data_IF_439697431070
#
_entry.id   IF_439697431070
#
_cell.length_a   1.000
_cell.length_b   1.000
_cell.length_c   1.000
_cell.angle_alpha   90.00
_cell.angle_beta   90.00
_cell.angle_gamma   90.00
#
_symmetry.space_group_name_H-M   'P 1'
#
loop_
_entity.id
_entity.type
_entity.pdbx_description
1 polymer ?
#
# COMPACT_ATOMS: atom_id res chain seq x y z
N UNK A 1 -18.13 -13.78 -5.40
CA UNK A 1 -16.62 -13.77 -5.27
C UNK A 1 -16.52 -14.47 -3.92
N UNK A 2 -15.64 -15.45 -3.52
CA UNK A 2 -15.73 -15.94 -2.56
C UNK A 2 -16.46 -15.46 -1.15
N UNK A 3 -16.76 -14.93 -0.72
CA UNK A 3 -16.98 -13.99 0.40
C UNK A 3 -18.51 -14.22 0.08
N UNK A 4 -19.02 -14.12 -0.65
CA UNK A 4 -21.05 -14.24 -0.89
C UNK A 4 -21.34 -15.14 -0.42
N UNK A 5 -20.00 -16.45 -0.39
CA UNK A 5 -20.77 -17.73 -0.09
C UNK A 5 -20.61 -18.04 1.18
N UNK A 6 -20.21 -17.04 2.14
CA UNK A 6 -20.08 -16.81 3.64
C UNK A 6 -21.10 -15.96 4.17
N UNK A 7 -22.35 -15.75 2.79
CA UNK A 7 -23.01 -14.68 3.29
C UNK A 7 -22.59 -12.94 3.44
N UNK A 8 -21.41 -12.96 3.27
CA UNK A 8 -20.90 -11.40 3.25
C UNK A 8 -21.01 -10.63 1.87
N UNK A 9 -21.79 -9.68 2.08
CA UNK A 9 -22.04 -8.45 0.91
C UNK A 9 -20.55 -7.58 0.69
N UNK A 10 -20.12 -7.75 -0.18
CA UNK A 10 -18.90 -6.94 -0.82
C UNK A 10 -19.41 -5.46 -1.48
N UNK A 11 -19.57 -4.40 -0.99
CA UNK A 11 -19.69 -3.25 -1.61
C UNK A 11 -18.54 -2.66 -1.84
N UNK A 12 -18.31 -1.56 -2.81
CA UNK A 12 -16.99 -1.01 -3.46
C UNK A 12 -17.43 0.69 -3.66
N UNK A 13 -16.32 1.29 -2.88
CA UNK A 13 -16.62 2.75 -3.02
C UNK A 13 -16.92 3.37 -4.29
N UNK A 14 -17.92 3.77 -4.09
CA UNK A 14 -17.61 4.98 -5.49
C UNK A 14 -16.99 6.39 -5.30
N UNK A 15 -16.15 6.64 -6.10
CA UNK A 15 -14.95 7.31 -5.80
C UNK A 15 -15.33 8.49 -7.64
N UNK A 16 -14.95 9.84 -7.28
CA UNK A 16 -15.11 11.10 -8.33
C UNK A 16 -13.79 10.86 -9.14
N UNK A 17 -12.47 10.08 -9.03
CA UNK A 17 -11.91 9.89 -9.66
C UNK A 17 -10.56 8.81 -9.28
N UNK A 18 -9.92 8.22 -9.72
CA UNK A 18 -9.54 6.60 -9.91
C UNK A 18 -8.19 6.91 -8.72
N UNK A 19 -8.94 6.54 -7.30
CA UNK A 19 -8.33 6.44 -6.26
C UNK A 19 -7.98 7.22 -5.30
N UNK A 20 -8.97 8.63 -5.66
CA UNK A 20 -9.48 9.67 -5.05
C UNK A 20 -10.24 9.40 -3.92
N UNK A 21 -10.44 8.80 -2.79
CA UNK A 21 -10.69 8.66 -1.46
C UNK A 21 -10.48 9.21 -0.94
N UNK A 22 -11.42 10.06 0.14
CA UNK A 22 -11.24 11.05 1.27
C UNK A 22 -12.60 10.67 2.18
N UNK A 23 -11.62 10.99 3.69
CA UNK A 23 -12.87 11.05 4.91
C UNK A 23 -14.26 10.82 4.68
N UNK A 24 -14.49 11.63 3.78
CA UNK A 24 -16.04 11.92 3.51
C UNK A 24 -16.74 10.98 2.33
N UNK A 25 -16.05 10.73 1.50
CA UNK A 25 -16.41 9.79 0.30
C UNK A 25 -16.78 8.41 1.35
N UNK A 26 -15.97 7.68 2.30
CA UNK A 26 -16.15 6.78 3.41
C UNK A 26 -17.12 7.01 4.37
N UNK A 27 -16.96 7.85 4.37
CA UNK A 27 -18.74 8.48 5.70
C UNK A 27 -19.32 8.30 4.68
N UNK A 28 -19.89 9.09 3.63
CA UNK A 28 -21.19 8.86 2.93
C UNK A 28 -21.38 7.93 2.69
N UNK A 29 -21.21 6.73 2.62
CA UNK A 29 -21.48 5.30 1.97
C UNK A 29 -21.46 4.47 2.45
N UNK A 30 -21.09 4.27 4.05
CA UNK A 30 -21.01 4.06 4.92
C UNK A 30 -22.80 3.65 6.18
N UNK A 31 -22.98 2.28 6.38
CA UNK A 31 -24.52 2.27 6.94
C UNK A 31 -24.30 1.25 8.57
N UNK A 32 -25.49 1.15 9.02
CA UNK A 32 -25.45 0.17 9.94
C UNK A 32 -25.05 -1.32 9.56
N UNK A 33 -24.86 -1.58 8.78
CA UNK A 33 -24.56 -2.98 8.20
C UNK A 33 -23.43 -3.26 8.33
N UNK A 34 -22.54 -1.96 7.45
CA UNK A 34 -21.13 -1.96 7.44
C UNK A 34 -20.15 -2.63 8.52
N UNK A 35 -19.79 -3.78 8.88
CA UNK A 35 -18.57 -4.24 9.47
C UNK A 35 -17.11 -4.15 9.55
N UNK A 36 -16.76 -4.38 8.19
CA UNK A 36 -15.36 -3.56 8.03
C UNK A 36 -15.34 -2.77 6.96
N UNK A 37 -14.46 -1.58 6.52
CA UNK A 37 -13.82 -1.18 5.92
C UNK A 37 -12.23 -1.96 5.58
N UNK A 38 -11.99 -1.75 4.19
CA UNK A 38 -10.87 -2.19 3.77
C UNK A 38 -10.18 -1.15 2.59
N UNK A 39 -9.17 -0.77 2.93
CA UNK A 39 -8.71 -0.07 1.62
C UNK A 39 -7.18 -0.09 1.73
N UNK A 40 -6.66 0.71 0.64
CA UNK A 40 -4.86 0.55 0.53
C UNK A 40 -4.71 2.21 1.29
N UNK A 41 -3.85 2.36 1.78
CA UNK A 41 -3.26 3.64 2.46
C UNK A 41 -2.84 3.87 0.93
N UNK A 42 -2.41 3.82 -0.15
CA UNK A 42 -2.25 4.66 -1.26
C UNK A 42 -2.83 4.11 -2.27
N UNK A 43 -3.23 4.44 -3.25
CA UNK A 43 -3.79 4.07 -4.93
C UNK A 43 -2.84 3.54 -5.64
N UNK A 44 -2.63 2.14 -5.97
CA UNK A 44 -1.35 1.94 -6.76
C UNK A 44 -1.19 1.89 -8.16
N UNK A 45 -2.34 2.88 -8.94
CA UNK A 45 -2.31 3.25 -9.83
C UNK A 45 -1.82 5.21 -10.21
N UNK A 46 -2.81 5.91 -9.29
CA UNK A 46 -3.18 7.19 -9.05
C UNK A 46 -2.02 7.63 -8.17
N UNK A 47 -1.67 6.73 -7.07
CA UNK A 47 -0.69 7.35 -5.77
C UNK A 47 -1.56 8.43 -5.02
N UNK A 48 -2.27 8.44 -5.34
CA UNK A 48 -3.40 9.54 -4.17
C UNK A 48 -3.33 8.53 -2.28
N UNK A 49 -2.85 9.44 -1.71
CA UNK A 49 -2.40 8.73 -0.58
C UNK A 49 -4.34 8.88 0.17
N UNK A 50 -4.26 8.29 1.85
CA UNK A 50 -5.25 8.37 2.23
C UNK A 50 -5.21 9.03 3.45
N UNK A 51 -6.36 9.70 3.71
CA UNK A 51 -6.58 9.98 5.50
C UNK A 51 -6.90 9.52 6.11
N UNK A 52 -5.40 8.17 6.32
CA UNK A 52 -5.58 6.93 7.36
C UNK A 52 -6.60 7.53 8.11
N UNK A 53 -5.44 8.62 9.18
CA UNK A 53 -6.01 8.87 10.98
C UNK A 53 -7.37 9.18 10.94
N UNK A 54 -7.89 9.84 10.03
CA UNK A 54 -9.25 10.71 9.67
C UNK A 54 -10.27 9.50 9.75
N UNK A 55 -9.96 8.96 8.42
CA UNK A 55 -10.88 7.51 8.44
C UNK A 55 -10.73 6.83 9.53
N UNK A 56 -9.38 5.64 9.76
CA UNK A 56 -9.60 5.16 10.78
C UNK A 56 -10.70 5.63 12.49
N UNK A 57 -10.29 6.86 12.86
CA UNK A 57 -10.79 7.27 14.09
C UNK A 57 -12.43 7.52 14.04
N UNK A 58 -12.80 8.19 12.77
CA UNK A 58 -14.76 8.09 12.02
C UNK A 58 -15.36 6.81 11.99
N UNK A 59 -13.99 5.59 11.69
CA UNK A 59 -14.73 4.00 11.23
C UNK A 59 -14.67 3.72 12.94
N UNK A 60 -13.73 3.39 13.89
CA UNK A 60 -13.58 3.35 15.16
C UNK A 60 -14.72 4.04 16.29
N UNK A 61 -15.17 5.49 16.02
CA UNK A 61 -16.74 6.00 16.41
C UNK A 61 -17.71 5.04 16.14
N UNK A 62 -17.90 4.63 14.95
CA UNK A 62 -19.01 3.97 14.68
C UNK A 62 -18.85 2.63 14.79
N UNK A 63 -17.79 1.74 15.50
CA UNK A 63 -17.46 0.58 15.48
C UNK A 63 -17.72 -0.25 14.77
N UNK A 64 -16.83 0.01 13.81
CA UNK A 64 -16.34 -0.26 12.38
C UNK A 64 -15.08 -1.00 12.14
N UNK A 65 -14.51 -1.96 11.98
CA UNK A 65 -13.04 -2.55 11.92
C UNK A 65 -12.51 -1.88 11.22
N UNK A 66 -11.35 -1.02 10.83
CA UNK A 66 -10.52 -1.03 9.64
C UNK A 66 -9.34 -1.70 9.06
N UNK A 67 -9.56 -2.31 8.40
CA UNK A 67 -8.00 -3.31 7.51
C UNK A 67 -7.52 -2.43 6.52
N UNK A 68 -5.95 -2.03 6.74
CA UNK A 68 -5.10 -1.30 5.76
C UNK A 68 -4.22 -2.12 4.96
N UNK A 69 -4.29 -2.21 3.93
CA UNK A 69 -3.24 -2.52 3.06
C UNK A 69 -2.59 -1.20 2.69
N UNK A 70 -1.15 -1.08 3.33
CA UNK A 70 0.43 -0.29 3.61
C UNK A 70 1.35 -0.52 2.55
N UNK A 71 0.92 -1.57 1.64
CA UNK A 71 1.60 -1.72 0.60
C UNK A 71 2.75 -0.75 -0.22
N UNK A 72 2.07 0.50 -0.40
CA UNK A 72 2.71 1.51 -0.77
C UNK A 72 2.54 2.88 0.00
N UNK A 73 2.63 2.67 1.20
CA UNK A 73 3.28 3.83 2.18
C UNK A 73 4.44 3.11 3.10
N UNK A 74 3.92 1.84 3.78
CA UNK A 74 4.94 1.74 4.62
C UNK A 74 6.41 1.36 4.19
N UNK A 75 7.61 2.57 4.37
CA UNK A 75 9.03 2.29 4.09
C UNK A 75 9.48 3.26 3.45
N UNK A 76 7.83 4.57 2.62
CA UNK A 76 8.14 5.94 2.26
C UNK A 76 7.26 6.83 2.79
N UNK A 77 6.81 6.72 3.81
CA UNK A 77 5.64 7.81 4.54
C UNK A 77 5.53 7.20 5.73
N UNK A 78 4.94 8.25 6.76
CA UNK A 78 4.71 7.77 8.13
C UNK A 78 3.33 7.57 7.72
N UNK A 79 2.73 6.26 8.44
CA UNK A 79 1.66 5.87 8.43
C UNK A 79 1.13 5.42 9.88
N UNK A 80 -0.11 6.06 9.64
CA UNK A 80 -0.83 5.96 11.31
C UNK A 80 -1.28 5.04 11.81
N UNK A 81 -1.24 4.18 13.14
CA UNK A 81 -1.92 2.49 12.96
C UNK A 81 -2.82 3.48 14.31
N UNK A 82 -2.81 3.85 15.19
CA UNK A 82 -3.89 4.33 16.05
C UNK A 82 -5.06 3.80 15.74
N UNK A 83 -5.20 4.14 14.69
CA UNK A 83 -7.24 3.82 14.62
C UNK A 83 -7.18 2.37 13.44
N UNK A 84 -5.76 2.18 13.24
CA UNK A 84 -6.37 0.84 12.16
C UNK A 84 -6.22 -0.82 13.23
N UNK A 85 -7.12 -1.51 12.50
CA UNK A 85 -7.29 -2.93 13.83
C UNK A 85 -6.26 -3.38 12.99
N UNK A 86 -6.60 -3.72 11.70
CA UNK A 86 -6.03 -4.85 10.60
C UNK A 86 -4.87 -3.88 9.70
N UNK A 87 -3.38 -4.56 9.56
CA UNK A 87 -2.62 -4.08 8.49
C UNK A 87 -1.79 -5.42 8.09
N UNK A 88 -1.92 -4.95 6.87
CA UNK A 88 -1.03 -5.93 6.14
C UNK A 88 0.01 -5.05 5.21
N UNK A 89 1.45 -5.69 4.72
CA UNK A 89 2.27 -4.60 3.42
C UNK A 89 3.05 -5.59 3.45
N UNK A 90 3.44 -6.14 2.30
CA UNK A 90 4.74 -7.17 1.21
C UNK A 90 5.94 -6.18 1.34
N UNK A 91 6.94 -6.90 1.61
CA UNK A 91 7.97 -6.15 1.63
C UNK A 91 9.07 -5.73 0.70
N UNK A 92 8.39 -6.51 -0.71
CA UNK A 92 9.07 -6.18 -1.69
C UNK A 92 8.61 -4.97 -2.66
N UNK A 93 8.64 -3.77 -2.01
CA UNK A 93 8.23 -2.56 -2.82
C UNK A 93 9.17 -1.53 -1.73
N UNK A 94 7.91 -0.46 -1.10
CA UNK A 94 8.93 0.90 -0.52
C UNK A 94 10.14 -0.16 0.77
N UNK A 95 9.63 -1.18 1.59
CA UNK A 95 10.19 -1.42 2.40
C UNK A 95 11.55 -1.61 2.00
N UNK A 96 11.66 -2.14 0.62
CA UNK A 96 12.71 -2.46 -0.02
C UNK A 96 13.41 -4.35 0.42
N UNK A 97 12.53 -4.86 0.97
CA UNK A 97 12.83 -6.05 1.53
C UNK A 97 12.52 -7.45 0.47
N UNK A 98 13.07 -8.59 0.56
CA UNK A 98 12.64 -9.47 -0.40
C UNK A 98 11.12 -9.85 -0.39
N UNK A 99 10.67 -10.45 -1.63
CA UNK A 99 10.01 -10.94 -2.03
C UNK A 99 9.24 -12.36 -1.02
N UNK A 100 8.13 -12.84 -0.84
CA UNK A 100 7.66 -13.50 0.06
C UNK A 100 8.14 -13.36 1.79
N UNK A 101 8.57 -11.76 1.82
CA UNK A 101 8.58 -11.46 3.24
C UNK A 101 7.55 -10.27 3.49
N UNK A 102 6.59 -10.03 4.36
CA UNK A 102 6.09 -8.78 4.50
C UNK A 102 5.47 -8.93 6.08
N UNK A 103 4.90 -7.87 6.56
CA UNK A 103 4.62 -7.17 8.21
C UNK A 103 2.75 -7.72 8.28
N UNK A 104 2.13 -8.45 8.87
CA UNK A 104 0.83 -8.35 9.43
C UNK A 104 0.83 -7.64 11.14
N UNK A 105 -0.16 -6.53 11.61
CA UNK A 105 -0.07 -6.13 12.30
C UNK A 105 -1.87 -6.50 12.84
N UNK A 106 -1.98 -6.82 14.04
CA UNK A 106 -3.16 -7.02 14.43
C UNK A 106 -3.15 -6.52 16.26
N UNK A 107 -4.49 -5.47 15.95
CA UNK A 107 -4.54 -4.73 17.47
C UNK A 107 -4.75 -6.09 18.31
N UNK A 108 -4.21 -6.22 19.54
CA UNK A 108 -4.25 -7.28 20.88
C UNK A 108 -6.13 -7.32 20.99
N UNK A 109 -6.80 -5.96 20.93
CA UNK A 109 -8.28 -6.06 21.29
C UNK A 109 -8.80 -6.49 19.95
N UNK A 110 -8.48 -7.08 18.85
CA UNK A 110 -8.95 -7.78 17.68
C UNK A 110 -8.48 -9.25 17.28
N UNK A 111 -7.96 -9.79 18.40
CA UNK A 111 -7.01 -11.12 18.32
C UNK A 111 -8.09 -11.85 18.80
N UNK A 112 -9.47 -11.75 19.78
CA UNK A 112 -10.48 -12.47 20.06
C UNK A 112 -11.27 -12.39 18.87
N UNK A 113 -11.37 -11.92 17.48
CA UNK A 113 -12.56 -11.03 16.45
C UNK A 113 -11.75 -12.25 15.53
N UNK A 114 -10.59 -11.61 15.57
CA UNK A 114 -9.87 -12.50 14.07
C UNK A 114 -9.65 -13.61 14.61
N UNK A 115 -9.90 -14.84 14.24
CA UNK A 115 -9.62 -16.09 14.53
C UNK A 115 -8.89 -16.55 13.78
N UNK A 116 -7.89 -17.27 13.80
CA UNK A 116 -6.90 -18.44 12.52
C UNK A 116 -7.61 -19.57 11.94
N UNK A 117 -7.82 -19.40 10.34
CA UNK A 117 -8.63 -20.42 9.70
C UNK A 117 -7.51 -22.37 9.49
N UNK A 118 -5.68 -21.31 10.23
CA UNK A 118 -5.24 -22.37 9.45
C UNK A 118 -4.13 -22.69 10.78
N UNK A 119 -4.24 -24.04 10.99
CA UNK A 119 -3.72 -24.65 12.28
C UNK A 119 -2.10 -25.13 11.53
N UNK A 120 -1.55 -24.95 12.74
CA UNK A 120 0.20 -25.46 12.59
C UNK A 120 0.59 -25.54 13.85
N UNK A 121 1.97 -26.01 13.81
CA UNK A 121 2.41 -26.32 15.11
C UNK A 121 3.33 -25.17 15.25
N UNK A 122 3.41 -24.01 14.83
CA UNK A 122 4.00 -22.67 15.50
C UNK A 122 2.69 -21.65 16.04
N UNK A 123 1.42 -21.82 15.39
CA UNK A 123 0.15 -21.00 16.07
C UNK A 123 -0.19 -21.80 17.32
N UNK A 124 0.26 -22.87 17.55
CA UNK A 124 -0.60 -23.79 18.69
C UNK A 124 0.68 -23.79 20.11
N UNK A 125 -0.27 -23.57 20.90
CA UNK A 125 0.59 -23.67 22.17
C UNK A 125 0.85 -25.83 22.29
N UNK A 126 2.40 -26.24 22.15
CA UNK A 126 2.71 -27.23 21.95
C UNK A 126 3.74 -27.82 22.34
N UNK A 127 3.72 -27.59 24.01
CA UNK A 127 5.44 -27.65 24.40
C UNK A 127 6.13 -29.20 23.84
N UNK A 128 7.30 -28.87 23.97
CA UNK A 128 8.53 -29.96 23.84
C UNK A 128 8.17 -30.76 22.42
N UNK A 129 6.92 -30.29 21.52
CA UNK A 129 6.39 -31.18 20.25
C UNK A 129 5.89 -32.31 20.68
N UNK A 130 5.19 -31.75 22.03
CA UNK A 130 4.26 -33.17 22.47
C UNK A 130 2.82 -32.96 21.89
N UNK A 131 2.52 -33.89 21.48
CA UNK A 131 1.14 -33.45 20.82
C UNK A 131 0.13 -33.07 22.08
N UNK A 132 -1.02 -31.76 22.01
CA UNK A 132 -1.60 -31.67 23.00
C UNK A 132 -3.22 -31.97 22.83
N UNK A 133 -3.87 -32.75 23.78
CA UNK A 133 -5.47 -32.95 23.14
C UNK A 133 -6.30 -32.09 22.95
N UNK A 134 -5.93 -30.45 23.58
CA UNK A 134 -6.46 -29.09 23.21
C UNK A 134 -5.90 -28.54 22.30
N UNK A 135 -6.03 -27.89 21.48
CA UNK A 135 -5.45 -27.06 20.63
C UNK A 135 -5.58 -25.50 21.09
N UNK A 136 -4.79 -25.07 21.78
CA UNK A 136 -4.93 -24.03 22.29
C UNK A 136 -3.84 -23.15 21.57
N UNK A 137 -4.40 -21.83 20.85
CA UNK A 137 -3.40 -21.18 20.21
C UNK A 137 -2.70 -20.03 20.65
N UNK A 138 -1.33 -19.62 20.32
CA UNK A 138 -0.34 -18.81 20.93
C UNK A 138 -0.90 -17.27 21.49
N UNK A 139 -0.45 -17.14 22.40
CA UNK A 139 -1.21 -16.07 23.39
C UNK A 139 -1.17 -14.71 22.56
N UNK A 140 -0.39 -14.97 21.16
CA UNK A 140 0.22 -13.24 20.88
C UNK A 140 0.00 -13.66 19.00
N UNK A 141 0.29 -12.36 18.48
CA UNK A 141 0.42 -12.49 17.08
C UNK A 141 1.11 -13.96 16.13
N UNK A 142 1.85 -14.70 16.57
CA UNK A 142 2.62 -15.77 16.42
C UNK A 142 1.38 -17.01 16.37
N UNK A 143 -0.03 -16.77 17.18
CA UNK A 143 -1.42 -16.88 16.52
C UNK A 143 -1.80 -17.36 15.01
N UNK A 144 -1.15 -16.38 14.31
CA UNK A 144 -1.44 -16.16 13.08
C UNK A 144 -0.30 -17.03 12.43
N UNK A 145 0.79 -17.39 12.86
CA UNK A 145 2.17 -18.01 11.62
C UNK A 145 2.17 -19.72 12.17
N UNK A 146 0.47 -20.35 11.02
CA UNK A 146 1.15 -21.79 11.35
C UNK A 146 2.57 -22.62 10.65
N UNK A 147 3.16 -22.32 9.93
CA UNK A 147 4.38 -22.74 9.62
C UNK A 147 5.46 -22.04 9.67
N UNK A 148 6.22 -22.82 9.22
CA UNK A 148 7.86 -22.63 9.25
C UNK A 148 8.01 -21.40 8.46
N UNK A 149 8.94 -20.20 9.29
CA UNK A 149 9.32 -19.34 9.08
C UNK A 149 10.44 -19.20 7.70
N UNK A 150 9.56 -17.82 6.61
CA UNK A 150 10.46 -17.60 5.76
C UNK A 150 12.18 -17.13 6.26
N UNK A 151 13.03 -17.62 6.90
CA UNK A 151 13.96 -16.71 7.86
C UNK A 151 14.65 -16.17 6.76
N UNK A 152 14.87 -16.46 5.65
CA UNK A 152 16.27 -15.39 4.94
C UNK A 152 15.35 -14.62 4.55
N UNK A 153 14.30 -14.64 4.50
CA UNK A 153 13.22 -13.39 3.79
C UNK A 153 13.45 -12.14 5.70
N UNK A 154 13.13 -12.98 6.48
CA UNK A 154 12.75 -11.93 7.53
C UNK A 154 14.35 -11.53 7.73
N UNK A 155 15.95 -11.93 7.56
CA UNK A 155 16.42 -11.50 7.54
C UNK A 155 17.18 -10.41 6.82
N UNK A 156 16.66 -10.59 5.71
CA UNK A 156 16.87 -9.35 4.35
C UNK A 156 15.79 -8.17 5.00
N UNK A 157 14.28 -8.90 5.27
CA UNK A 157 14.07 -7.41 5.52
C UNK A 157 14.46 -6.88 6.66
N UNK A 158 14.50 -7.26 7.73
CA UNK A 158 15.21 -6.84 8.91
C UNK A 158 16.23 -5.68 8.43
N UNK A 159 17.50 -6.06 7.69
CA UNK A 159 18.37 -5.36 6.91
C UNK A 159 17.96 -4.04 6.22
N UNK A 160 16.56 -4.31 5.67
CA UNK A 160 16.06 -3.13 4.60
C UNK A 160 15.60 -2.22 5.81
N UNK A 161 14.78 -2.88 6.98
CA UNK A 161 14.36 -1.90 7.83
C UNK A 161 15.15 -0.70 8.32
N UNK A 162 16.64 -1.85 8.86
CA UNK A 162 17.54 -0.93 9.60
C UNK A 162 17.94 0.26 8.81
N UNK A 163 18.19 -0.23 7.23
CA UNK A 163 18.79 0.78 6.59
C UNK A 163 17.63 2.14 6.38
N UNK A 164 16.69 1.95 6.12
CA UNK A 164 15.44 2.75 5.95
C UNK A 164 15.50 3.49 7.62
N UNK A 165 15.69 3.28 8.67
CA UNK A 165 15.43 3.65 9.73
C UNK A 165 16.73 4.61 10.30
N UNK A 166 17.69 4.44 9.53
CA UNK A 166 18.68 4.96 9.67
C UNK A 166 18.76 6.19 8.45
N UNK A 167 18.01 5.91 7.11
CA UNK A 167 17.90 7.44 6.34
C UNK A 167 16.67 8.58 7.25
N UNK A 168 15.77 7.85 8.36
CA UNK A 168 14.31 8.27 9.07
C UNK A 168 13.59 8.48 7.40
N UNK A 169 12.01 8.16 8.35
CA UNK A 169 11.16 7.90 7.34
C UNK A 169 10.79 9.03 7.00
N UNK A 170 10.50 10.50 7.62
CA UNK A 170 10.61 11.72 7.30
C UNK A 170 11.27 11.94 6.22
N UNK A 171 12.40 12.02 6.29
CA UNK A 171 13.33 12.22 5.69
C UNK A 171 13.47 11.71 3.93
N UNK A 172 12.98 10.37 3.78
CA UNK A 172 12.49 9.37 2.75
C UNK A 172 11.40 10.46 2.29
N UNK A 173 10.14 10.48 2.92
CA UNK A 173 8.66 11.16 2.24
C UNK A 173 9.42 12.55 2.00
N UNK A 174 9.84 13.41 2.51
CA UNK A 174 10.16 14.75 1.86
C UNK A 174 10.91 14.73 0.59
N UNK A 175 11.73 13.44 1.17
CA UNK A 175 12.54 13.33 -0.39
C UNK A 175 11.69 13.51 -2.19
N UNK A 176 10.90 12.39 -1.42
CA UNK A 176 9.66 11.69 -2.45
C UNK A 176 8.88 12.73 -2.62
N UNK A 177 8.69 13.71 -1.94
CA UNK A 177 7.45 15.07 -2.30
C UNK A 177 8.11 15.70 -3.14
N UNK A 178 9.42 16.09 -2.88
CA UNK A 178 10.22 16.86 -3.66
C UNK A 178 10.40 16.18 -5.41
N UNK A 179 10.66 15.04 -5.34
CA UNK A 179 10.76 14.23 -6.99
C UNK A 179 9.27 14.51 -7.15
N UNK A 180 8.80 14.60 -6.75
CA UNK A 180 7.13 14.42 -7.39
C UNK A 180 6.54 15.67 -7.58
N UNK A 181 7.08 16.92 -6.74
CA UNK A 181 7.32 18.29 -7.47
C UNK A 181 7.72 18.33 -9.00
N UNK A 182 8.93 18.21 -8.99
CA UNK A 182 9.80 17.81 -10.37
C UNK A 182 8.98 17.49 -11.33
N UNK A 183 8.71 15.90 -11.35
CA UNK A 183 8.12 15.21 -12.01
C UNK A 183 6.69 15.98 -12.52
N UNK A 184 5.89 16.42 -11.78
CA UNK A 184 4.79 17.21 -12.29
C UNK A 184 4.92 18.34 -12.82
N UNK A 185 5.88 19.37 -12.41
CA UNK A 185 5.89 20.01 -12.91
C UNK A 185 6.46 20.27 -14.42
N UNK A 186 7.13 19.22 -14.99
CA UNK A 186 7.64 18.98 -15.58
C UNK A 186 6.94 17.94 -16.87
N UNK A 187 5.88 17.17 -16.61
CA UNK A 187 5.71 16.91 -17.21
C UNK A 187 4.20 17.62 -17.51
N UNK A 188 3.83 17.97 -16.87
CA UNK A 188 2.54 19.71 -16.80
C UNK A 188 3.36 20.45 -18.13
N UNK A 189 4.51 20.99 -18.13
CA UNK A 189 4.96 21.89 -19.11
C UNK A 189 5.28 21.07 -20.69
N UNK A 190 5.68 19.87 -20.56
CA UNK A 190 5.03 18.75 -21.68
C UNK A 190 3.77 18.31 -21.94
N UNK A 191 3.30 18.77 -21.51
CA UNK A 191 1.98 18.84 -21.93
C UNK A 191 1.36 17.65 -21.83
N UNK A 192 1.91 16.77 -20.70
CA UNK A 192 1.44 15.74 -20.03
C UNK A 192 0.45 15.80 -19.34
N UNK A 193 -0.69 15.13 -19.20
CA UNK A 193 -1.89 14.84 -17.95
C UNK A 193 -1.35 13.98 -16.42
N UNK A 194 -1.38 14.80 -15.49
CA UNK A 194 -0.53 13.84 -14.37
C UNK A 194 -2.22 14.16 -13.61
N UNK A 195 -2.46 12.53 -13.37
CA UNK A 195 -3.13 12.21 -12.49
C UNK A 195 -2.98 13.06 -10.93
N UNK A 196 -4.35 13.89 -10.30
CA UNK A 196 -4.00 14.07 -9.26
C UNK A 196 -2.96 15.17 -8.71
N UNK A 197 -2.54 16.16 -9.92
CA UNK A 197 -1.22 16.89 -10.03
C UNK A 197 -1.24 18.20 -9.04
N UNK A 198 -2.61 18.82 -8.93
CA UNK A 198 -2.93 19.51 -7.72
C UNK A 198 -3.44 19.19 -6.35
N UNK A 199 -3.12 17.89 -6.06
CA UNK A 199 -3.41 17.69 -4.41
C UNK A 199 -2.86 17.95 -3.50
N UNK A 200 -3.38 18.17 -2.78
CA UNK A 200 -2.70 18.16 -1.18
C UNK A 200 -1.67 17.41 -0.75
N UNK A 201 -0.45 18.03 -0.15
CA UNK A 201 0.93 17.20 0.18
C UNK A 201 0.16 15.89 1.19
N UNK A 202 -1.04 15.96 1.84
CA UNK A 202 -1.88 14.92 2.65
C UNK A 202 -1.79 13.55 1.42
N UNK A 203 -2.37 14.12 0.60
CA UNK A 203 -2.81 13.11 -0.33
C UNK A 203 -1.49 12.48 -1.36
N UNK A 204 -0.52 13.32 -1.79
CA UNK A 204 0.59 12.93 -2.58
C UNK A 204 1.25 11.80 -1.89
N UNK A 205 2.14 11.23 -3.44
CA UNK A 205 3.20 10.10 -2.61
C UNK A 205 4.11 10.15 -3.89
N UNK A 206 5.23 9.53 -3.73
CA UNK A 206 6.36 9.38 -4.49
C UNK A 206 5.64 8.83 -6.16
N UNK A 207 4.71 8.44 -6.04
CA UNK A 207 4.04 7.89 -7.37
C UNK A 207 3.69 9.03 -8.42
N UNK A 208 4.19 9.07 -9.77
CA UNK A 208 3.59 10.14 -10.60
C UNK A 208 3.08 9.02 -11.89
N UNK A 209 1.80 9.26 -12.29
CA UNK A 209 0.93 8.93 -13.54
C UNK A 209 0.59 9.68 -14.29
N UNK A 210 0.62 9.29 -15.48
CA UNK A 210 0.55 10.28 -16.16
C UNK A 210 0.23 10.07 -17.79
N UNK A 211 -0.44 10.47 -18.69
CA UNK A 211 -1.06 10.06 -19.67
C UNK A 211 -1.48 11.56 -21.10
N UNK A 212 -0.89 11.20 -22.41
CA UNK A 212 -1.17 12.34 -22.96
C UNK A 212 -2.22 11.94 -24.03
N UNK A 213 -3.53 13.06 -24.30
CA UNK A 213 -4.21 12.52 -25.52
C UNK A 213 -3.96 12.43 -27.27
N UNK A 214 -4.25 11.77 -27.53
CA UNK A 214 -3.24 11.24 -28.98
C UNK A 214 -2.21 10.24 -29.10
N UNK A 215 -1.62 10.29 -27.99
CA UNK A 215 -0.33 9.53 -28.02
C UNK A 215 -0.74 7.77 -27.16
N UNK A 216 -0.02 6.91 -27.94
CA UNK A 216 -0.16 5.77 -27.43
C UNK A 216 1.04 5.50 -26.22
N UNK A 217 0.58 5.43 -25.19
CA UNK A 217 1.45 5.37 -24.11
C UNK A 217 1.97 4.35 -23.64
N UNK A 218 1.23 2.61 -24.79
CA UNK A 218 2.24 1.82 -24.39
C UNK A 218 3.34 1.72 -25.77
N UNK A 219 3.51 2.62 -26.36
CA UNK A 219 4.56 2.37 -27.71
C UNK A 219 5.96 3.57 -27.04
N UNK A 220 5.21 4.58 -26.18
CA UNK A 220 5.97 5.27 -25.07
C UNK A 220 6.89 4.57 -24.27
N UNK A 221 5.81 3.85 -23.34
CA UNK A 221 6.51 3.02 -22.44
C UNK A 221 8.00 1.61 -23.25
N UNK A 222 7.23 1.21 -24.27
CA UNK A 222 7.87 0.60 -24.89
C UNK A 222 9.93 1.41 -25.53
N UNK A 223 9.49 2.88 -25.68
CA UNK A 223 10.59 3.13 -26.21
C UNK A 223 11.69 3.92 -25.05
N UNK A 224 11.12 3.90 -23.75
CA UNK A 224 11.81 4.53 -22.56
C UNK A 224 12.39 2.96 -22.37
N UNK A 225 12.00 1.82 -22.35
CA UNK A 225 12.44 0.79 -22.04
C UNK A 225 13.63 -0.16 -23.00
N UNK A 226 13.18 1.02 -24.26
CA UNK A 226 14.86 0.97 -24.72
C UNK A 226 15.85 1.45 -24.78
N UNK A 227 15.16 2.42 -23.91
CA UNK A 227 16.64 3.21 -23.65
C UNK A 227 16.90 3.14 -22.39
N UNK A 228 16.58 2.10 -21.70
CA UNK A 228 17.06 1.39 -20.12
C UNK A 228 16.31 2.12 -19.58
N UNK A 229 15.42 2.90 -19.48
CA UNK A 229 14.12 3.54 -18.41
C UNK A 229 13.16 2.76 -18.14
N UNK A 230 13.46 2.18 -16.95
CA UNK A 230 11.95 1.52 -16.51
C UNK A 230 10.95 2.06 -15.79
N UNK A 231 10.07 2.08 -16.29
CA UNK A 231 8.61 2.67 -15.69
C UNK A 231 7.60 1.39 -15.70
N UNK A 232 6.32 1.76 -15.34
CA UNK A 232 5.22 0.79 -15.14
C UNK A 232 4.32 1.31 -15.61
N UNK A 233 3.91 0.26 -16.58
CA UNK A 233 2.57 0.60 -17.44
C UNK A 233 1.62 0.49 -16.87
N UNK A 234 0.20 0.99 -16.95
CA UNK A 234 -1.22 0.61 -16.01
C UNK A 234 -1.93 1.38 -17.04
N UNK A 235 -3.22 0.09 -16.69
CA UNK A 235 -4.40 0.64 -17.45
C UNK A 235 -5.77 0.78 -16.06
N UNK A 236 -6.18 1.82 -16.33
CA UNK A 236 -7.90 2.30 -15.71
C UNK A 236 -8.52 0.86 -15.81
N UNK A 237 -9.96 0.81 -15.43
CA UNK A 237 -11.08 0.14 -16.03
C UNK A 237 -11.89 0.03 -17.12
N UNK A 238 -11.53 1.49 -18.07
CA UNK A 238 -12.28 2.08 -18.97
C UNK A 238 -10.40 1.20 -20.68
N UNK A 239 -9.38 0.80 -19.91
CA UNK A 239 -8.49 0.18 -20.65
C UNK A 239 -8.03 1.32 -21.32
N UNK A 240 -7.54 2.60 -20.46
CA UNK A 240 -6.64 3.52 -20.87
C UNK A 240 -5.26 2.97 -20.04
N UNK A 241 -4.43 3.29 -21.31
CA UNK A 241 -2.92 3.25 -21.03
C UNK A 241 -2.29 4.29 -20.14
N UNK A 242 -1.67 4.48 -19.55
CA UNK A 242 -0.70 5.56 -18.44
C UNK A 242 0.76 4.76 -18.09
N UNK A 243 1.25 5.74 -18.08
CA UNK A 243 2.72 5.58 -17.82
C UNK A 243 2.88 5.93 -15.73
N UNK A 244 3.57 4.98 -15.21
CA UNK A 244 3.64 5.47 -13.72
C UNK A 244 5.10 5.09 -13.39
N UNK A 245 5.22 6.32 -12.31
CA UNK A 245 7.04 6.90 -12.47
C UNK A 245 6.83 6.32 -10.91
N UNK A 246 7.70 5.80 -10.13
CA UNK A 246 7.60 5.68 -9.14
C UNK A 246 9.23 5.55 -8.14
N UNK A 247 9.72 6.87 -8.47
CA UNK A 247 11.22 6.84 -8.40
C UNK A 247 11.11 6.57 -6.09
N UNK A 248 12.35 6.32 -5.97
CA UNK A 248 12.84 6.01 -4.30
C UNK A 248 13.51 6.78 -3.83
N UNK A 249 13.92 7.02 -2.49
CA UNK A 249 15.02 7.86 -2.22
C UNK A 249 16.48 8.01 -2.58
N UNK A 250 16.53 6.51 -2.86
CA UNK A 250 17.90 6.31 -3.91
C UNK A 250 17.84 6.71 -5.64
N UNK A 251 16.44 7.18 -5.98
CA UNK A 251 17.03 8.06 -7.39
C UNK A 251 17.61 9.26 -7.61
N UNK A 252 18.25 9.76 -7.87
CA UNK A 252 18.88 11.12 -8.60
C UNK A 252 17.96 11.61 -9.17
N UNK A 253 18.17 13.18 -8.76
CA UNK A 253 17.51 14.08 -9.94
C UNK A 253 18.13 13.68 -11.43
N UNK A 254 19.43 13.41 -11.81
CA UNK A 254 19.31 13.51 -12.61
C UNK A 254 18.91 11.74 -13.45
N UNK A 255 18.14 10.84 -12.74
CA UNK A 255 17.60 10.08 -12.98
C UNK A 255 16.14 10.28 -13.66
N UNK A 256 15.71 11.50 -12.90
CA UNK A 256 14.41 12.04 -13.24
C UNK A 256 14.64 12.70 -14.54
N UNK A 257 16.02 13.63 -14.40
CA UNK A 257 16.06 14.55 -15.56
C UNK A 257 16.62 13.53 -16.89
N UNK A 258 16.73 13.13 -16.95
CA UNK A 258 16.99 11.76 -18.03
C UNK A 258 15.77 11.03 -18.59
N UNK A 259 15.12 10.72 -17.79
CA UNK A 259 13.45 10.06 -17.94
C UNK A 259 12.61 11.19 -18.43
N UNK A 260 12.90 12.42 -18.29
CA UNK A 260 12.04 13.81 -18.64
C UNK A 260 12.53 14.55 -20.19
N UNK A 261 14.17 13.99 -20.33
CA UNK A 261 14.38 13.97 -22.10
C UNK A 261 14.34 12.99 -22.28
N UNK A 262 14.09 11.82 -22.29
CA UNK A 262 13.44 10.45 -23.04
C UNK A 262 12.28 10.86 -23.45
N UNK A 263 11.40 11.37 -22.66
CA UNK A 263 9.98 11.66 -23.48
C UNK A 263 9.71 12.51 -24.53
#
# INVERSE_FOLDING_TARGET
>A
MALSEWGVEVRFLNVSSPGGIRCIDVEGQIDENVRMVALASCHFLSGFRLEVEAIGRMLKERGIAFCLDAIQTIGAFPTPLDHVDFMAADAHKWMLGPCAAGLMIVKESMQDVLQPTTFGWHNVQCPDFVTAEDLILAPDARRYEAGSHNSMGIVGLHASLQLLQRIGIDNIARDLLAKRRLLVDELTQKKYRVMHADVEELHASGMVTFDRAGEDMRATHQRLKEKHIFTALRSDRDGRAYIRVSPHFYNTNDDLLRFLEAL
#
